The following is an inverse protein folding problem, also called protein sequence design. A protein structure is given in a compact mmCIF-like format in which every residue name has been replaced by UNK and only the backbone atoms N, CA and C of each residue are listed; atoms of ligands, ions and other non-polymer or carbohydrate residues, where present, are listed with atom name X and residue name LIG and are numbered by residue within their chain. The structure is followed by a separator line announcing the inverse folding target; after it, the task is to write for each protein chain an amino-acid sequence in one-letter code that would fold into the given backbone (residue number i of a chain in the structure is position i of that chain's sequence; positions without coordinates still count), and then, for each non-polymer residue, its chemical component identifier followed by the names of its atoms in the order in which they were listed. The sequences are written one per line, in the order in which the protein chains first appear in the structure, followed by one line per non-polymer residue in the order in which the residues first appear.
data_IF_066182668858
#
_entry.id   IF_066182668858
#
_cell.length_a   1.000
_cell.length_b   1.000
_cell.length_c   1.000
_cell.angle_alpha   90.00
_cell.angle_beta   90.00
_cell.angle_gamma   90.00
#
_symmetry.space_group_name_H-M   'P 1'
#
loop_
_entity.id
_entity.type
_entity.pdbx_description
1 polymer ?
#
# COMPACT_ATOMS: atom_id res chain seq x y z
N UNK A 1 -28.03 9.04 -2.96
CA UNK A 1 -27.39 10.39 -2.61
C UNK A 1 -26.32 10.08 -1.88
N UNK A 2 -25.15 9.51 -2.04
CA UNK A 2 -23.42 8.62 -1.45
C UNK A 2 -22.92 10.04 -0.48
N UNK A 3 -22.49 11.21 -1.68
CA UNK A 3 -21.75 12.17 -1.17
C UNK A 3 -22.17 12.68 0.10
N UNK A 4 -23.49 12.89 0.54
CA UNK A 4 -24.00 13.72 1.45
C UNK A 4 -23.58 13.10 2.96
N UNK A 5 -24.17 11.49 2.55
CA UNK A 5 -23.80 10.84 3.84
C UNK A 5 -21.94 10.59 4.43
N UNK A 6 -21.63 10.66 3.02
CA UNK A 6 -19.48 10.14 3.28
C UNK A 6 -19.09 11.79 4.30
N UNK A 7 -19.81 13.14 3.04
CA UNK A 7 -19.46 14.46 4.02
C UNK A 7 -20.15 14.36 5.75
N UNK A 8 -21.40 14.07 6.01
CA UNK A 8 -21.67 13.78 7.54
C UNK A 8 -20.76 13.03 8.24
N UNK A 9 -20.32 11.98 7.72
CA UNK A 9 -19.09 11.21 8.26
C UNK A 9 -18.51 11.73 8.57
N UNK A 10 -17.59 12.44 7.93
CA UNK A 10 -16.20 12.88 7.76
C UNK A 10 -16.42 14.00 9.15
N UNK A 11 -17.39 14.89 9.02
CA UNK A 11 -17.70 15.79 9.58
C UNK A 11 -17.79 15.27 10.77
N UNK A 12 -18.18 14.37 11.28
CA UNK A 12 -18.32 14.14 12.75
C UNK A 12 -16.83 13.73 13.06
N UNK A 13 -16.22 12.87 12.29
CA UNK A 13 -14.75 12.61 12.71
C UNK A 13 -13.99 13.80 13.20
N UNK A 14 -14.26 15.23 12.11
CA UNK A 14 -13.34 16.22 11.93
C UNK A 14 -13.80 16.65 13.59
N UNK A 15 -15.01 17.13 14.06
CA UNK A 15 -15.69 17.44 15.02
C UNK A 15 -14.75 16.76 16.55
N UNK A 16 -14.99 15.29 16.10
CA UNK A 16 -13.95 15.03 17.61
C UNK A 16 -12.82 14.92 17.20
N UNK A 17 -11.77 15.18 16.10
CA UNK A 17 -10.51 15.81 16.17
C UNK A 17 -10.17 17.13 16.67
N UNK A 18 -11.08 17.97 16.28
CA UNK A 18 -11.28 19.33 16.80
C UNK A 18 -11.28 19.65 18.25
N UNK A 19 -11.54 18.30 19.79
CA UNK A 19 -11.56 18.40 20.69
C UNK A 19 -10.08 18.16 21.06
N UNK A 20 -9.30 17.88 20.54
CA UNK A 20 -7.81 17.57 21.26
C UNK A 20 -7.02 18.74 20.87
N UNK A 21 -6.06 18.85 21.76
CA UNK A 21 -4.79 19.65 21.51
C UNK A 21 -4.12 19.42 20.48
N UNK A 22 -3.60 20.78 20.07
CA UNK A 22 -2.67 20.42 19.24
C UNK A 22 -1.35 19.34 19.43
N UNK A 23 -1.05 19.63 21.04
CA UNK A 23 0.37 18.13 21.28
C UNK A 23 -1.02 16.87 21.38
N UNK A 24 -1.74 16.67 22.07
CA UNK A 24 -2.66 15.39 21.95
C UNK A 24 -2.82 14.94 20.48
N UNK A 25 -3.36 15.77 19.93
CA UNK A 25 -3.51 15.57 17.93
C UNK A 25 -1.98 15.19 17.83
N UNK A 26 -0.99 15.57 18.16
CA UNK A 26 0.70 15.78 17.87
C UNK A 26 0.80 13.88 17.96
N UNK A 27 0.30 13.29 18.89
CA UNK A 27 0.98 12.07 19.75
C UNK A 27 0.30 11.32 18.80
N UNK A 28 -1.29 11.39 19.08
CA UNK A 28 -1.92 10.01 18.08
C UNK A 28 -1.83 10.26 16.38
N UNK A 29 -1.13 11.32 15.87
CA UNK A 29 -0.44 11.29 14.73
C UNK A 29 1.29 10.41 14.87
N UNK A 30 1.30 10.75 15.72
CA UNK A 30 2.67 9.88 15.96
C UNK A 30 3.10 8.58 15.79
N UNK A 31 1.94 8.49 16.82
CA UNK A 31 1.50 6.88 16.97
C UNK A 31 0.95 5.60 15.86
N UNK A 32 0.37 6.60 15.06
CA UNK A 32 0.11 6.43 13.26
C UNK A 32 0.98 6.05 12.76
N UNK A 33 1.99 7.34 12.06
CA UNK A 33 2.90 7.60 11.09
C UNK A 33 3.94 6.57 11.73
N UNK A 34 4.55 6.17 12.91
CA UNK A 34 5.43 5.36 13.15
C UNK A 34 4.80 3.74 12.72
N UNK A 35 3.49 3.29 13.08
CA UNK A 35 2.76 2.08 12.43
C UNK A 35 2.97 2.40 10.82
N UNK A 36 2.92 3.30 9.88
CA UNK A 36 2.94 3.60 8.82
C UNK A 36 4.07 3.21 7.97
N UNK A 37 5.50 3.99 9.05
CA UNK A 37 6.76 3.89 8.65
C UNK A 37 7.22 2.28 8.84
N UNK A 38 6.31 1.16 9.75
CA UNK A 38 6.35 -0.09 10.10
C UNK A 38 7.57 -0.36 10.92
N UNK A 39 7.69 0.91 12.15
CA UNK A 39 8.32 1.01 13.21
C UNK A 39 7.70 -0.19 13.96
N UNK A 40 6.56 -0.10 14.12
CA UNK A 40 5.37 -0.38 15.17
C UNK A 40 4.24 -1.53 14.55
N UNK A 41 4.16 -2.53 15.01
CA UNK A 41 3.23 -3.86 14.94
C UNK A 41 2.04 -3.14 14.53
N UNK A 42 1.21 -2.13 15.34
CA UNK A 42 0.12 -1.48 15.25
C UNK A 42 -0.16 -0.51 16.05
N UNK A 43 -1.24 -0.14 15.71
CA UNK A 43 -1.69 1.36 16.80
C UNK A 43 -2.45 1.02 17.85
N UNK A 44 -1.76 1.52 18.97
CA UNK A 44 -2.51 1.14 19.93
C UNK A 44 -3.19 1.63 20.65
N UNK A 45 -4.80 1.33 20.35
CA UNK A 45 -5.82 2.44 20.47
C UNK A 45 -6.12 2.39 22.23
N UNK A 46 -5.02 1.28 22.91
CA UNK A 46 -5.43 1.73 24.40
C UNK A 46 -4.87 3.15 25.24
N UNK A 47 -3.51 2.49 24.49
CA UNK A 47 -2.00 3.97 24.96
C UNK A 47 -2.79 5.08 24.67
N UNK A 48 -3.73 5.23 23.55
CA UNK A 48 -3.73 6.71 22.94
C UNK A 48 -4.73 7.15 23.67
N UNK A 49 -6.04 5.84 23.86
CA UNK A 49 -7.05 6.20 25.18
C UNK A 49 -6.80 6.70 26.63
N UNK A 50 -6.08 6.08 26.84
CA UNK A 50 -5.28 6.78 28.41
C UNK A 50 -4.42 7.88 28.23
N UNK A 51 -3.82 7.98 27.37
CA UNK A 51 -3.21 9.94 27.10
C UNK A 51 -4.52 10.51 27.22
N UNK A 52 -5.46 10.30 26.56
CA UNK A 52 -6.74 11.41 26.05
C UNK A 52 -7.36 11.38 27.51
N UNK A 53 -7.48 10.05 28.61
CA UNK A 53 -8.02 10.49 30.04
C UNK A 53 -6.98 11.18 30.78
N UNK A 54 -5.54 11.00 30.67
CA UNK A 54 -4.37 11.82 31.54
C UNK A 54 -4.78 13.40 31.30
N UNK A 55 -5.08 13.87 29.72
CA UNK A 55 -5.02 15.26 29.24
C UNK A 55 -6.62 15.10 29.33
N UNK A 56 -7.60 14.67 30.34
CA UNK A 56 -9.25 15.38 30.68
C UNK A 56 -10.15 14.82 29.71
N UNK A 57 -9.66 14.66 28.31
CA UNK A 57 -10.50 14.63 27.08
C UNK A 57 -11.42 13.22 26.94
N UNK A 58 -12.46 13.50 26.94
CA UNK A 58 -13.96 12.51 27.04
C UNK A 58 -13.87 12.17 25.60
N UNK A 59 -13.58 10.61 25.24
CA UNK A 59 -13.40 10.39 23.96
C UNK A 59 -14.46 8.83 23.92
N UNK A 60 -15.58 8.67 23.58
CA UNK A 60 -15.83 7.41 23.47
C UNK A 60 -15.06 6.18 22.41
N UNK A 61 -15.21 4.95 22.69
CA UNK A 61 -14.47 4.33 21.82
C UNK A 61 -14.81 4.24 20.48
N UNK A 62 -15.58 4.24 20.04
CA UNK A 62 -16.06 4.66 18.66
C UNK A 62 -15.98 5.94 17.92
N UNK A 63 -15.53 6.77 18.86
CA UNK A 63 -15.01 8.65 17.88
C UNK A 63 -13.26 7.83 17.96
N UNK A 64 -12.86 7.43 18.95
CA UNK A 64 -11.32 6.83 18.90
C UNK A 64 -11.17 5.90 17.47
N UNK A 65 -11.86 5.40 17.77
CA UNK A 65 -11.66 3.86 16.26
C UNK A 65 -11.95 4.68 14.94
N UNK A 66 -12.81 5.89 15.21
CA UNK A 66 -12.91 6.49 13.41
C UNK A 66 -12.08 7.52 13.37
N UNK A 67 -11.62 8.38 14.31
CA UNK A 67 -10.64 9.25 14.20
C UNK A 67 -8.80 8.48 13.58
N UNK A 68 -9.03 7.30 14.42
CA UNK A 68 -7.22 6.56 14.31
C UNK A 68 -7.64 6.13 12.54
N UNK A 69 -8.71 5.82 12.46
CA UNK A 69 -9.26 5.08 11.18
C UNK A 69 -8.66 6.48 10.24
N UNK A 70 -9.15 7.48 10.31
CA UNK A 70 -9.66 8.22 9.47
C UNK A 70 -7.95 9.39 8.93
N UNK A 71 -7.75 8.97 10.24
CA UNK A 71 -6.29 9.65 9.93
C UNK A 71 -5.11 8.82 9.37
N UNK A 72 -5.39 7.78 9.67
CA UNK A 72 -4.21 6.29 9.33
C UNK A 72 -4.77 6.85 7.30
N UNK A 73 -5.85 6.43 7.19
CA UNK A 73 -6.36 6.23 5.66
C UNK A 73 -5.79 7.54 5.11
N UNK A 74 -6.00 8.67 5.73
CA UNK A 74 -5.48 10.10 5.20
C UNK A 74 -3.91 9.93 4.75
N UNK A 75 -2.89 9.38 5.82
CA UNK A 75 -1.63 9.39 5.77
C UNK A 75 -1.37 8.61 4.64
N UNK A 76 -1.44 7.56 4.50
CA UNK A 76 -1.60 6.47 3.60
C UNK A 76 -2.08 6.74 2.55
N UNK A 77 -2.91 7.44 2.34
CA UNK A 77 -3.41 7.91 1.02
C UNK A 77 -2.60 9.16 0.32
N UNK A 78 -2.12 10.29 1.09
CA UNK A 78 -1.08 10.93 1.00
C UNK A 78 0.07 10.45 0.45
N UNK A 79 0.71 9.26 1.02
CA UNK A 79 1.52 8.56 0.89
C UNK A 79 1.45 8.15 -1.05
N UNK A 80 0.41 7.32 -1.17
CA UNK A 80 0.52 6.83 -2.49
C UNK A 80 0.25 7.53 -3.36
N UNK A 81 -0.29 9.37 -3.29
CA UNK A 81 -0.42 10.19 -4.00
C UNK A 81 0.42 10.69 -4.07
N UNK A 82 1.71 10.45 -3.27
CA UNK A 82 3.03 11.30 -2.82
C UNK A 82 2.60 13.16 -2.98
N UNK A 83 1.80 13.46 -2.22
CA UNK A 83 1.15 14.70 -1.80
C UNK A 83 2.66 15.43 -0.67
N UNK A 84 2.61 16.50 -1.00
CA UNK A 84 3.38 17.61 0.04
C UNK A 84 2.59 18.13 1.46
N UNK A 85 2.60 18.40 2.51
CA UNK A 85 2.34 19.35 3.65
C UNK A 85 1.17 19.68 3.27
N UNK A 86 1.64 20.60 1.90
CA UNK A 86 0.63 21.65 1.70
C UNK A 86 -1.05 20.94 0.87
N UNK A 87 -0.51 19.83 0.16
CA UNK A 87 -1.64 19.52 -0.76
C UNK A 87 -2.28 18.59 -0.05
N UNK A 88 -1.70 18.05 1.36
CA UNK A 88 -2.19 17.13 2.12
C UNK A 88 -3.62 18.58 3.20
N UNK A 89 -3.18 19.27 3.53
CA UNK A 89 -3.78 20.33 4.13
C UNK A 89 -5.36 20.88 3.17
N UNK A 90 -4.99 21.04 1.87
CA UNK A 90 -5.79 20.99 0.87
C UNK A 90 -6.51 19.98 0.85
N UNK A 91 -6.38 19.33 0.62
CA UNK A 91 -7.14 18.06 0.92
C UNK A 91 -8.34 17.75 2.02
N UNK A 92 -7.36 18.23 2.92
CA UNK A 92 -8.60 17.47 4.76
C UNK A 92 -9.05 19.11 4.11
N UNK A 93 -8.97 20.46 3.94
CA UNK A 93 -10.36 21.58 4.06
C UNK A 93 -11.19 21.57 2.62
N UNK A 94 -11.05 20.74 1.88
CA UNK A 94 -12.04 20.64 1.09
C UNK A 94 -12.79 19.58 1.67
N UNK A 95 -12.22 18.68 2.11
CA UNK A 95 -12.86 17.26 3.30
C UNK A 95 -13.86 18.15 4.32
N UNK A 96 -13.51 19.00 4.66
CA UNK A 96 -14.56 19.92 5.61
C UNK A 96 -13.75 21.00 6.27
N UNK A 97 -14.83 21.98 6.18
CA UNK A 97 -14.57 23.68 6.72
C UNK A 97 -14.49 23.54 8.33
N UNK A 98 -14.28 22.61 8.88
CA UNK A 98 -14.52 22.52 10.50
C UNK A 98 -13.07 22.47 11.16
N UNK A 99 -12.15 22.46 9.88
CA UNK A 99 -10.75 21.94 10.76
C UNK A 99 -9.92 22.90 11.49
N UNK A 100 -9.55 23.18 13.20
CA UNK A 100 -8.68 24.61 12.87
C UNK A 100 -7.76 24.69 12.56
N UNK A 101 -6.93 25.76 12.17
CA UNK A 101 -5.62 26.08 12.09
C UNK A 101 -5.19 25.67 12.57
N UNK A 102 -4.87 25.58 13.66
CA UNK A 102 -3.56 24.75 14.45
C UNK A 102 -3.85 22.95 14.70
N UNK A 103 -4.87 22.59 14.28
CA UNK A 103 -4.73 21.49 13.85
C UNK A 103 -4.28 20.83 12.66
N UNK A 104 -4.64 22.07 11.50
CA UNK A 104 -3.98 21.71 10.15
C UNK A 104 -2.65 22.19 9.98
N UNK A 105 -2.11 22.97 11.07
CA UNK A 105 -0.26 23.25 11.13
C UNK A 105 0.44 21.70 11.82
N UNK A 106 -0.38 21.37 12.44
CA UNK A 106 0.07 19.81 13.08
C UNK A 106 0.37 18.84 12.23
N UNK A 107 -0.87 18.70 11.43
CA UNK A 107 -0.88 17.62 10.39
C UNK A 107 0.00 17.60 9.00
N UNK A 108 0.20 19.38 9.23
CA UNK A 108 1.52 19.61 7.74
C UNK A 108 2.48 19.50 8.22
N UNK A 109 2.62 19.71 9.71
CA UNK A 109 4.58 19.33 9.80
C UNK A 109 4.88 18.14 10.22
N UNK A 110 3.62 17.14 10.93
CA UNK A 110 4.06 15.92 10.96
C UNK A 110 3.90 15.03 9.78
N UNK A 111 3.41 15.10 8.64
CA UNK A 111 3.75 15.10 7.52
C UNK A 111 4.76 14.97 6.66
N UNK A 112 5.04 16.64 6.56
CA UNK A 112 6.33 17.13 5.99
C UNK A 112 7.53 16.74 6.67
N UNK A 113 7.85 16.29 8.31
CA UNK A 113 8.67 15.35 8.37
C UNK A 113 8.68 14.08 8.51
N UNK A 114 7.57 13.44 8.48
CA UNK A 114 7.34 11.55 8.21
C UNK A 114 6.88 10.90 6.66
N UNK A 115 6.43 12.13 6.18
CA UNK A 115 5.68 11.82 4.80
C UNK A 115 6.85 10.45 3.64
N UNK A 116 8.18 10.88 3.80
CA UNK A 116 8.88 10.83 2.72
C UNK A 116 9.06 9.57 3.39
N UNK A 117 9.17 8.45 4.47
CA UNK A 117 9.32 7.51 5.42
C UNK A 117 8.43 6.21 5.44
N UNK A 118 6.86 6.83 5.25
CA UNK A 118 5.95 6.11 4.89
C UNK A 118 5.79 6.14 3.68
N UNK A 119 6.67 6.80 2.69
CA UNK A 119 6.41 6.31 1.22
C UNK A 119 7.42 5.40 1.14
N UNK A 120 8.74 5.89 1.11
CA UNK A 120 9.67 4.51 1.72
C UNK A 120 9.19 2.95 1.67
N UNK A 121 8.97 2.93 3.14
CA UNK A 121 8.18 1.98 3.61
C UNK A 121 6.93 1.11 3.16
N UNK A 122 6.10 2.35 1.84
CA UNK A 122 4.84 1.53 0.99
C UNK A 122 5.19 0.98 0.11
N UNK A 123 6.42 1.52 -0.86
CA UNK A 123 7.25 0.96 -1.60
C UNK A 123 7.85 -0.19 -1.53
N UNK A 124 8.52 -0.37 -0.63
CA UNK A 124 9.07 -1.74 0.20
C UNK A 124 7.79 -2.67 0.02
N UNK A 125 6.81 -2.42 0.96
CA UNK A 125 6.03 -3.15 1.46
C UNK A 125 4.93 -3.53 -0.19
N UNK A 126 5.03 -2.56 -1.37
CA UNK A 126 4.72 -2.89 -2.70
C UNK A 126 5.26 -4.10 -3.43
N UNK A 127 7.09 -3.90 -2.97
CA UNK A 127 7.90 -4.29 -3.75
C UNK A 127 8.18 -6.18 -2.70
N UNK A 128 7.49 -6.06 -1.81
CA UNK A 128 7.39 -7.33 -1.14
C UNK A 128 6.33 -7.66 -1.20
N UNK A 129 5.15 -7.03 -1.70
CA UNK A 129 3.79 -7.51 -2.58
C UNK A 129 4.37 -8.18 -3.92
N UNK A 130 5.20 -8.86 -4.45
CA UNK A 130 5.66 -9.48 -5.38
C UNK A 130 4.71 -10.77 -5.38
N UNK A 131 3.89 -11.55 -6.49
CA UNK A 131 3.38 -12.78 -6.88
C UNK A 131 4.46 -13.97 -6.45
N UNK A 132 4.11 -14.76 -6.10
CA UNK A 132 5.16 -15.75 -6.12
C UNK A 132 4.65 -17.43 -6.76
N UNK A 133 6.08 -17.73 -7.58
CA UNK A 133 6.21 -18.13 -8.35
C UNK A 133 5.73 -20.03 -7.78
N UNK A 134 4.17 -20.52 -8.02
CA UNK A 134 4.23 -22.00 -6.66
C UNK A 134 4.30 -23.25 -7.90
N UNK A 135 4.14 -22.97 -8.93
CA UNK A 135 4.26 -23.96 -10.05
C UNK A 135 4.83 -23.69 -11.47
N UNK A 136 5.54 -24.57 -12.38
CA UNK A 136 5.69 -23.97 -13.34
C UNK A 136 5.72 -25.55 -14.48
N UNK A 137 5.08 -25.64 -15.33
CA UNK A 137 4.43 -26.92 -16.10
C UNK A 137 4.84 -26.42 -17.51
N UNK A 138 5.44 -27.08 -18.34
CA UNK A 138 6.16 -26.96 -19.63
C UNK A 138 5.74 -27.94 -20.38
N UNK A 139 5.81 -28.23 -21.78
CA UNK A 139 5.41 -28.81 -23.11
C UNK A 139 6.71 -28.60 -23.67
N UNK A 140 7.04 -29.47 -25.07
CA UNK A 140 7.42 -29.48 -26.22
C UNK A 140 6.20 -29.52 -27.56
N UNK A 141 6.51 -28.86 -28.46
CA UNK A 141 5.45 -28.93 -29.30
C UNK A 141 6.21 -28.52 -30.60
N UNK A 142 5.39 -28.86 -31.82
CA UNK A 142 5.76 -28.50 -33.27
C UNK A 142 4.80 -27.69 -33.74
N UNK A 143 5.15 -26.82 -33.99
CA UNK A 143 4.58 -25.59 -35.15
C UNK A 143 4.26 -26.45 -36.75
N UNK A 144 3.62 -26.97 -37.38
CA UNK A 144 3.17 -27.32 -38.42
C UNK A 144 2.83 -26.41 -39.65
N UNK A 145 2.05 -25.29 -39.27
CA UNK A 145 1.66 -24.43 -40.02
C UNK A 145 1.44 -22.87 -39.97
N UNK A 146 1.40 -21.71 -39.97
CA UNK A 146 1.19 -20.12 -39.70
C UNK A 146 0.19 -19.89 -41.00
N UNK A 147 -0.52 -18.49 -40.51
CA UNK A 147 -1.09 -17.85 -41.87
C UNK A 147 -0.42 -17.56 -42.88
N UNK A 148 1.04 -16.98 -42.80
CA UNK A 148 2.20 -16.68 -43.54
C UNK A 148 3.18 -18.06 -44.17
N UNK A 149 3.26 -18.90 -43.13
CA UNK A 149 3.84 -20.29 -43.38
C UNK A 149 3.15 -21.79 -43.59
N UNK A 150 2.56 -22.31 -44.54
CA UNK A 150 1.93 -23.59 -44.82
C UNK A 150 2.99 -24.44 -44.41
N UNK A 151 4.15 -24.68 -44.20
CA UNK A 151 5.45 -25.54 -44.01
C UNK A 151 6.66 -25.13 -42.91
N UNK A 152 5.44 -24.86 -41.70
CA UNK A 152 6.56 -23.77 -40.68
C UNK A 152 7.49 -24.97 -39.90
N UNK A 153 6.96 -26.31 -39.84
CA UNK A 153 7.99 -27.13 -38.57
C UNK A 153 8.68 -27.20 -38.31
N UNK A 154 8.40 -26.23 -36.90
CA UNK A 154 9.77 -25.68 -36.54
C UNK A 154 8.72 -25.76 -34.77
N UNK A 155 9.85 -26.36 -34.19
CA UNK A 155 9.61 -26.78 -32.41
C UNK A 155 9.70 -25.64 -31.80
N UNK A 156 9.14 -25.30 -30.74
CA UNK A 156 8.83 -24.93 -29.90
C UNK A 156 7.87 -25.05 -28.22
N UNK A 157 8.86 -24.00 -27.08
CA UNK A 157 8.53 -24.51 -26.18
C UNK A 157 7.25 -23.88 -25.35
N UNK A 158 6.43 -24.46 -24.80
CA UNK A 158 5.28 -23.48 -23.97
C UNK A 158 5.12 -23.68 -22.62
N UNK A 159 5.14 -23.01 -21.97
CA UNK A 159 5.42 -22.72 -20.63
C UNK A 159 4.13 -22.50 -19.77
N UNK A 160 3.86 -22.70 -18.86
CA UNK A 160 2.53 -22.32 -17.89
C UNK A 160 3.13 -22.39 -16.59
N UNK A 161 3.11 -20.78 -15.95
CA UNK A 161 3.05 -20.78 -14.66
C UNK A 161 2.31 -20.15 -14.20
N UNK A 162 2.03 -20.72 -12.88
CA UNK A 162 0.99 -20.33 -11.53
C UNK A 162 1.94 -19.46 -10.58
N UNK A 163 0.74 -18.18 -10.38
CA UNK A 163 1.40 -17.38 -9.59
C UNK A 163 0.43 -17.31 -8.43
N UNK A 164 1.21 -17.21 -7.03
CA UNK A 164 -0.01 -16.49 -5.55
C UNK A 164 -0.03 -15.11 -5.82
N UNK A 165 -0.82 -14.39 -6.20
CA UNK A 165 -0.84 -12.88 -5.99
C UNK A 165 -0.91 -12.55 -4.16
N UNK A 166 0.08 -11.52 -3.44
CA UNK A 166 0.02 -11.12 -2.86
C UNK A 166 -2.15 -11.40 -2.21
N UNK A 167 -2.42 -11.06 -3.13
CA UNK A 167 -4.12 -10.74 -2.35
C UNK A 167 -4.21 -12.32 -2.13
N UNK A 168 -3.89 -13.20 -2.42
CA UNK A 168 -4.09 -14.84 -2.33
C UNK A 168 -4.95 -15.62 -3.71
N UNK A 169 -5.11 -14.53 -4.70
CA UNK A 169 -5.69 -14.95 -5.97
C UNK A 169 -4.33 -15.84 -6.50
N UNK A 170 -4.93 -16.91 -7.08
CA UNK A 170 -4.13 -17.92 -7.83
C UNK A 170 -3.76 -17.50 -9.35
N UNK A 171 -2.99 -16.96 -10.11
CA UNK A 171 -3.33 -16.79 -11.04
C UNK A 171 -2.28 -17.68 -12.47
N UNK A 172 -3.08 -18.12 -13.82
CA UNK A 172 -1.72 -18.48 -14.13
C UNK A 172 -1.84 -17.97 -15.87
N UNK A 173 -0.24 -17.76 -16.07
CA UNK A 173 0.21 -17.23 -17.16
C UNK A 173 1.13 -18.36 -18.35
N UNK A 174 0.69 -18.08 -19.32
CA UNK A 174 1.19 -18.92 -20.58
C UNK A 174 2.31 -18.05 -21.49
N UNK A 175 2.96 -18.21 -22.37
CA UNK A 175 4.10 -17.91 -23.08
C UNK A 175 4.84 -19.44 -24.28
N UNK A 176 4.94 -18.74 -24.93
CA UNK A 176 5.97 -20.00 -26.54
C UNK A 176 7.00 -19.41 -26.89
N UNK A 177 8.05 -20.42 -26.70
CA UNK A 177 9.24 -19.58 -26.94
C UNK A 177 9.70 -20.76 -28.12
N UNK A 178 10.43 -20.24 -28.95
CA UNK A 178 11.44 -21.10 -29.75
C UNK A 178 12.47 -21.54 -29.19
N UNK A 179 13.07 -22.70 -29.60
CA UNK A 179 14.50 -23.49 -28.89
C UNK A 179 15.50 -22.66 -28.71
N UNK A 180 15.62 -21.57 -29.53
CA UNK A 180 16.88 -21.05 -29.02
C UNK A 180 16.64 -19.58 -27.93
N UNK A 181 15.43 -19.35 -28.17
CA UNK A 181 14.84 -18.63 -26.75
C UNK A 181 14.62 -19.28 -25.25
N UNK A 182 14.12 -20.86 -25.68
CA UNK A 182 14.66 -21.27 -24.08
C UNK A 182 15.48 -21.96 -23.33
N UNK A 183 16.89 -21.74 -24.49
CA UNK A 183 17.95 -22.41 -24.33
C UNK A 183 18.74 -20.96 -23.30
N UNK A 184 18.46 -19.99 -24.12
CA UNK A 184 18.77 -18.61 -23.52
C UNK A 184 18.18 -18.75 -22.08
N UNK A 185 16.52 -18.65 -21.57
CA UNK A 185 15.42 -18.37 -20.68
C UNK A 185 16.84 -19.63 -19.56
N UNK A 186 16.96 -20.94 -20.14
CA UNK A 186 17.24 -21.56 -18.99
C UNK A 186 18.74 -21.03 -18.46
N UNK A 187 19.79 -20.50 -19.76
CA UNK A 187 21.01 -19.99 -19.22
C UNK A 187 20.75 -18.70 -18.15
N UNK A 188 19.77 -17.80 -18.14
CA UNK A 188 19.88 -16.95 -17.26
C UNK A 188 18.73 -17.42 -15.83
N UNK A 189 18.01 -18.74 -16.05
CA UNK A 189 17.77 -19.08 -15.05
C UNK A 189 18.41 -19.73 -14.06
N UNK A 190 19.50 -20.64 -14.41
CA UNK A 190 20.63 -21.12 -13.81
C UNK A 190 21.96 -20.08 -13.18
N UNK A 191 22.17 -19.03 -14.19
CA UNK A 191 22.66 -17.96 -13.65
C UNK A 191 22.17 -17.18 -12.22
N UNK A 192 20.74 -16.56 -12.42
CA UNK A 192 20.26 -16.33 -11.12
C UNK A 192 20.34 -17.02 -10.20
N UNK A 193 19.74 -18.47 -10.02
CA UNK A 193 19.97 -19.32 -8.59
C UNK A 193 21.63 -19.73 -7.85
N UNK A 194 22.23 -19.34 -9.52
CA UNK A 194 23.94 -19.17 -8.44
C UNK A 194 24.39 -18.52 -7.46
N UNK A 195 23.75 -16.89 -8.67
CA UNK A 195 23.56 -15.90 -7.23
C UNK A 195 22.70 -16.07 -6.01
N UNK A 196 21.65 -16.23 -6.14
CA UNK A 196 21.35 -16.61 -4.97
C UNK A 196 21.52 -17.65 -3.93
N UNK A 197 22.54 -18.56 -4.32
CA UNK A 197 23.33 -19.39 -3.42
C UNK A 197 24.58 -18.73 -2.91
N UNK A 198 25.27 -17.79 -3.41
CA UNK A 198 26.07 -17.42 -3.24
C UNK A 198 25.83 -16.30 -1.64
N UNK A 199 24.79 -15.92 -1.31
CA UNK A 199 24.05 -15.00 -0.25
C UNK A 199 23.79 -15.89 1.02
#
# INVERSE_FOLDING_TARGET
MPALEESQGVNKVVDSICKLSPDLLAETCRHILFYLQGQTKGVDSADISDEFQRAGVRCDHEALQNMIRFLLLTFRSAGKSNLSGDDLVKRLEEGSSKWPKASLQVLHRLWSEHGASVRAQQEVESALSIGQLVDMQWKLGMAVSSDTCRSLNSPYVSLLLKIVEPSGQICQKSFEMTIPQFQNFHKQFKEMAAVMETV
#
